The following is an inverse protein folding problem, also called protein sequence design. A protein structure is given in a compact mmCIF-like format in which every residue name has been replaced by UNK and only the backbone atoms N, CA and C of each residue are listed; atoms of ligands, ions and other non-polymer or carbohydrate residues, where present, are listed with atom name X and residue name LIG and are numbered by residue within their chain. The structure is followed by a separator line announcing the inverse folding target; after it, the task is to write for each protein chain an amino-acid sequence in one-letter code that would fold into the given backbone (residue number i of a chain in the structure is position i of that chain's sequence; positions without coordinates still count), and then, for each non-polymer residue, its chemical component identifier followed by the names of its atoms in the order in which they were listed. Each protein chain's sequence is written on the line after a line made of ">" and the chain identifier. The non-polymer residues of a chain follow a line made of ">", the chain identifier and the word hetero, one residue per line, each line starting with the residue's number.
data_IF_414469241759
#
_entry.id   IF_414469241759
#
_cell.length_a   1.000
_cell.length_b   1.000
_cell.length_c   1.000
_cell.angle_alpha   90.00
_cell.angle_beta   90.00
_cell.angle_gamma   90.00
#
_symmetry.space_group_name_H-M   'P 1'
#
loop_
_entity.id
_entity.type
_entity.pdbx_description
1 polymer ?
#
# COMPACT_ATOMS: atom_id res chain seq x y z
N UNK A 1 -2.08 20.92 12.15
CA UNK A 1 -2.98 20.56 10.63
C UNK A 1 -3.30 19.12 11.65
N UNK A 2 -4.27 18.69 11.52
CA UNK A 2 -3.96 16.97 12.16
C UNK A 2 -3.73 16.56 10.70
N UNK A 3 -2.86 15.55 10.52
CA UNK A 3 -2.93 14.48 9.12
C UNK A 3 -4.20 13.48 9.39
N UNK A 4 -5.55 13.87 9.10
CA UNK A 4 -6.62 13.18 9.20
C UNK A 4 -6.41 11.44 8.41
N UNK A 5 -5.75 10.99 8.84
CA UNK A 5 -5.18 9.32 8.13
C UNK A 5 -6.32 8.70 8.05
N UNK A 6 -6.57 8.64 6.73
CA UNK A 6 -8.03 7.97 5.96
C UNK A 6 -7.18 6.75 5.90
N UNK A 7 -7.57 5.95 6.69
CA UNK A 7 -7.36 4.23 6.93
C UNK A 7 -8.27 3.78 5.80
N UNK A 8 -7.88 3.46 4.59
CA UNK A 8 -8.47 2.75 3.89
C UNK A 8 -7.91 1.05 3.91
N UNK A 9 -9.34 0.05 3.63
CA UNK A 9 -8.97 -1.36 3.85
C UNK A 9 -9.63 -1.81 2.47
N UNK A 10 -9.09 -2.93 1.47
CA UNK A 10 -9.62 -3.52 0.68
C UNK A 10 -8.73 -4.97 0.63
N UNK A 11 -9.52 -5.63 0.06
CA UNK A 11 -9.43 -7.25 -0.31
C UNK A 11 -8.32 -7.49 -1.10
N UNK A 12 -7.35 -8.29 -1.37
CA UNK A 12 -6.82 -9.02 -2.53
C UNK A 12 -6.28 -10.30 -2.41
N UNK A 13 -6.32 -10.91 -3.61
CA UNK A 13 -6.29 -12.32 -3.81
C UNK A 13 -4.22 -11.59 -4.14
N UNK A 14 -3.52 -12.73 -3.37
CA UNK A 14 -2.10 -12.84 -4.56
C UNK A 14 -1.99 -14.06 -5.16
N UNK A 15 -1.23 -13.90 -6.39
CA UNK A 15 -1.67 -14.52 -7.29
C UNK A 15 -0.48 -15.96 -6.83
N UNK A 16 0.16 -16.67 -8.10
CA UNK A 16 0.88 -17.55 -8.20
C UNK A 16 2.44 -17.01 -8.27
N UNK A 17 2.34 -15.84 -8.48
CA UNK A 17 3.96 -15.17 -8.40
C UNK A 17 4.15 -14.67 -7.14
N UNK A 18 2.61 -14.63 -6.47
CA UNK A 18 3.16 -14.16 -5.10
C UNK A 18 2.44 -12.57 -5.04
N UNK A 19 2.15 -11.88 -5.92
CA UNK A 19 1.67 -10.18 -6.83
C UNK A 19 0.53 -10.40 -6.39
N UNK A 20 0.44 -9.11 -5.77
CA UNK A 20 -1.20 -8.47 -5.31
C UNK A 20 -1.17 -7.39 -6.35
N UNK A 21 -2.67 -7.20 -7.11
CA UNK A 21 -3.18 -5.93 -7.53
C UNK A 21 -3.70 -5.21 -6.43
N UNK A 22 -2.94 -4.04 -6.41
CA UNK A 22 -3.02 -3.22 -5.58
C UNK A 22 -4.94 -2.26 -5.87
N UNK A 23 -5.81 -2.32 -5.14
CA UNK A 23 -7.25 -2.24 -5.54
C UNK A 23 -7.31 -0.58 -5.71
N UNK A 24 -7.70 -0.09 -6.54
CA UNK A 24 -8.34 1.28 -7.43
C UNK A 24 -8.34 2.23 -6.85
N UNK A 25 -9.23 1.76 -5.58
CA UNK A 25 -9.59 2.99 -4.32
C UNK A 25 -7.87 3.15 -3.23
N UNK A 26 -7.43 2.12 -2.92
CA UNK A 26 -6.00 2.10 -2.64
C UNK A 26 -4.96 3.04 -3.43
N UNK A 27 -4.68 2.79 -4.96
CA UNK A 27 -3.83 3.47 -6.07
C UNK A 27 -4.18 4.82 -5.77
N UNK A 28 -5.89 5.16 -6.05
CA UNK A 28 -6.51 6.64 -5.82
C UNK A 28 -5.65 7.73 -4.95
N UNK A 29 -6.15 6.93 -3.18
CA UNK A 29 -5.78 7.91 -2.05
C UNK A 29 -3.92 7.71 -1.83
N UNK A 30 -3.71 7.08 -2.21
CA UNK A 30 -2.21 7.49 -2.51
C UNK A 30 -1.38 8.15 -3.28
N UNK A 31 -2.12 8.06 -4.30
CA UNK A 31 -1.54 8.97 -5.73
C UNK A 31 -0.77 7.79 -6.40
N UNK A 32 -0.65 7.07 -6.69
CA UNK A 32 0.25 5.65 -6.91
C UNK A 32 0.05 6.16 -8.65
N UNK A 33 1.41 6.35 -8.86
CA UNK A 33 1.54 6.22 -10.72
C UNK A 33 2.44 5.13 -11.01
N UNK A 34 1.96 4.64 -12.26
CA UNK A 34 2.83 3.34 -13.05
C UNK A 34 4.15 3.87 -13.20
N UNK A 35 5.02 2.71 -13.01
CA UNK A 35 6.72 2.83 -12.59
C UNK A 35 6.61 3.59 -11.31
N UNK A 36 6.04 4.34 -10.38
CA UNK A 36 6.65 5.16 -8.74
C UNK A 36 7.16 3.90 -7.90
N UNK A 37 8.76 4.17 -7.64
CA UNK A 37 9.02 3.35 -6.64
C UNK A 37 7.58 3.90 -4.87
N UNK A 38 7.71 2.34 -4.63
CA UNK A 38 7.02 2.42 -3.47
C UNK A 38 7.67 1.90 -1.87
N UNK A 39 7.27 2.52 -0.74
CA UNK A 39 7.72 1.52 0.27
C UNK A 39 6.77 0.64 0.57
N UNK A 40 7.43 -1.12 1.24
CA UNK A 40 6.17 -1.79 1.59
C UNK A 40 6.32 -1.98 3.05
N UNK A 41 5.60 -1.66 3.89
CA UNK A 41 5.92 -2.33 5.56
C UNK A 41 4.70 -3.44 5.88
N UNK A 42 5.54 -4.29 6.36
CA UNK A 42 4.61 -5.50 7.11
C UNK A 42 4.58 -4.99 8.82
N UNK A 43 3.09 -4.66 9.35
CA UNK A 43 2.81 -4.32 10.38
C UNK A 43 2.26 -4.92 11.24
N UNK A 44 2.39 -5.55 12.66
CA UNK A 44 1.55 -5.91 13.55
C UNK A 44 1.74 -7.10 14.15
N UNK A 45 1.59 -7.48 15.67
CA UNK A 45 2.09 -8.38 16.24
C UNK A 45 1.41 -10.29 15.94
N UNK A 46 2.35 -10.73 16.09
CA UNK A 46 2.16 -12.33 15.79
C UNK A 46 1.36 -13.28 14.66
N UNK A 47 -0.30 -13.14 14.62
CA UNK A 47 -0.87 -13.75 13.73
C UNK A 47 -2.01 -12.83 12.74
N UNK A 48 -1.50 -11.20 13.12
CA UNK A 48 -2.33 -10.36 12.34
C UNK A 48 -1.14 -9.56 11.84
N UNK A 49 -1.23 -9.49 10.32
CA UNK A 49 -0.01 -8.73 9.83
C UNK A 49 -0.86 -7.58 8.55
N UNK A 50 -0.77 -6.61 8.97
CA UNK A 50 -0.87 -5.65 7.94
C UNK A 50 -0.01 -5.08 6.63
N UNK A 51 0.18 -5.19 5.83
CA UNK A 51 0.32 -3.89 4.65
C UNK A 51 0.09 -2.55 4.90
N UNK A 52 1.48 -1.88 4.78
CA UNK A 52 1.10 -0.48 4.12
C UNK A 52 2.48 -0.23 3.16
N UNK A 53 1.47 0.97 2.68
CA UNK A 53 2.18 1.20 1.38
C UNK A 53 2.26 2.59 1.65
N UNK A 54 3.27 3.22 0.78
CA UNK A 54 3.80 4.68 1.20
C UNK A 54 4.27 5.09 -0.42
N UNK A 55 3.86 5.77 -1.01
CA UNK A 55 4.48 6.66 -2.28
C UNK A 55 5.85 6.73 -1.73
N UNK A 56 7.17 6.69 -2.92
CA UNK A 56 8.58 7.64 -1.76
C UNK A 56 9.05 8.27 -3.34
N UNK A 57 9.43 9.38 -3.36
CA UNK A 57 9.92 10.24 -4.25
C UNK A 57 11.43 9.01 -4.75
N UNK A 58 11.00 9.22 -6.00
CA UNK A 58 12.36 8.68 -6.59
C UNK A 58 13.51 9.64 -6.72
N UNK A 59 14.77 9.78 -5.68
CA UNK A 59 15.51 10.48 -5.78
C UNK A 59 16.44 10.13 -6.93
N UNK A 60 16.19 11.17 -7.78
CA UNK A 60 17.38 11.79 -8.68
C UNK A 60 18.50 12.05 -8.68
#
# INVERSE_FOLDING_TARGET
>A
MEVNEMLMRAFSKVDKEGKIKLPDNIQRAADLKEGQLVEVKIVGASKKKNILVSARDNAR
#
